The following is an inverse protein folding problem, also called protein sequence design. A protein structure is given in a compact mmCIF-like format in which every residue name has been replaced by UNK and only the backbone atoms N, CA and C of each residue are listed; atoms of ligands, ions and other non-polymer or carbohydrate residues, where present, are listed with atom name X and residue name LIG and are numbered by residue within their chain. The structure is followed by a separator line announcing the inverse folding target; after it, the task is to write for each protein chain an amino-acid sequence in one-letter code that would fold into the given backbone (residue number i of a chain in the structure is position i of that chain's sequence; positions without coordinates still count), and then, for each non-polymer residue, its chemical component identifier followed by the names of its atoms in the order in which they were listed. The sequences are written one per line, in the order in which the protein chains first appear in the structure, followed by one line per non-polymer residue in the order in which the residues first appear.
data_IF_642048446424
#
_entry.id   IF_642048446424
#
_cell.length_a   1.000
_cell.length_b   1.000
_cell.length_c   1.000
_cell.angle_alpha   90.00
_cell.angle_beta   90.00
_cell.angle_gamma   90.00
#
_symmetry.space_group_name_H-M   'P 1'
#
loop_
_entity.id
_entity.type
_entity.pdbx_description
1 polymer ?
#
# COMPACT_ATOMS: atom_id res chain seq x y z
N UNK A 1 2.69 62.90 17.31
CA UNK A 1 2.01 62.11 17.50
C UNK A 1 1.56 61.01 17.13
N UNK A 2 1.36 59.95 17.62
CA UNK A 2 0.82 58.52 16.38
C UNK A 2 -0.26 59.07 16.49
N UNK A 3 -1.24 58.67 14.38
CA UNK A 3 -2.45 58.46 14.39
C UNK A 3 -3.20 57.60 15.13
N UNK A 4 -3.09 57.16 15.94
CA UNK A 4 -3.97 56.32 16.32
C UNK A 4 -3.99 56.56 18.01
N UNK A 5 -3.39 57.53 18.73
CA UNK A 5 -3.43 57.47 19.82
C UNK A 5 -5.18 58.14 20.00
N UNK A 6 -5.39 57.60 21.55
CA UNK A 6 -7.21 57.09 21.57
C UNK A 6 -8.30 56.87 20.74
N UNK A 7 -7.72 56.33 19.88
CA UNK A 7 -8.78 55.43 18.95
C UNK A 7 -8.68 53.90 19.33
N UNK A 8 -9.86 53.12 19.04
CA UNK A 8 -9.67 52.16 19.46
C UNK A 8 -9.37 51.26 17.91
N UNK A 9 -8.84 50.91 17.41
CA UNK A 9 -8.47 50.01 15.85
C UNK A 9 -9.24 49.04 15.72
N UNK A 10 -9.53 48.05 16.91
CA UNK A 10 -10.21 47.01 16.58
C UNK A 10 -11.68 46.75 16.56
N UNK A 11 -12.28 48.03 17.26
CA UNK A 11 -13.75 48.57 16.90
C UNK A 11 -13.76 49.53 15.70
N UNK A 12 -13.33 50.23 14.96
CA UNK A 12 -13.23 50.63 13.68
C UNK A 12 -13.09 49.74 12.52
N UNK A 13 -12.12 48.37 13.20
CA UNK A 13 -12.18 48.00 11.71
C UNK A 13 -13.07 46.71 11.35
N UNK A 14 -14.66 47.13 11.48
CA UNK A 14 -15.43 46.36 11.32
C UNK A 14 -15.82 45.83 10.20
N UNK A 15 -15.83 45.95 9.00
CA UNK A 15 -16.33 45.41 7.52
C UNK A 15 -15.67 45.80 6.30
N UNK A 16 -15.17 45.01 5.83
CA UNK A 16 -14.46 44.84 4.51
C UNK A 16 -12.76 45.39 4.95
N UNK A 17 -12.18 45.36 3.40
CA UNK A 17 -10.78 45.15 2.79
C UNK A 17 -10.09 45.89 3.37
N UNK A 18 -10.31 47.21 4.44
CA UNK A 18 -9.35 47.79 5.14
C UNK A 18 -9.06 47.50 6.59
N UNK A 19 -9.21 46.51 6.72
CA UNK A 19 -8.71 45.90 8.41
C UNK A 19 -7.00 45.56 8.11
N UNK A 20 -6.78 44.66 6.86
CA UNK A 20 -5.35 44.19 7.00
C UNK A 20 -4.63 45.75 6.79
N UNK A 21 -4.80 46.56 5.74
CA UNK A 21 -4.22 47.81 5.89
C UNK A 21 -3.81 48.85 7.06
N UNK A 22 -4.95 48.31 7.84
CA UNK A 22 -5.17 49.63 9.16
C UNK A 22 -4.63 48.89 9.98
N UNK A 23 -4.22 47.43 10.65
CA UNK A 23 -3.11 47.38 10.95
C UNK A 23 -2.43 46.71 10.72
N UNK A 24 -2.13 46.70 9.04
CA UNK A 24 -0.54 46.91 8.93
C UNK A 24 -0.17 48.65 9.15
N UNK A 25 -0.83 49.77 9.06
CA UNK A 25 -0.27 50.86 9.02
C UNK A 25 -0.18 51.15 10.60
N UNK A 26 -1.16 50.33 11.75
CA UNK A 26 -0.38 50.81 12.78
C UNK A 26 0.50 50.33 13.10
N UNK A 27 0.93 49.01 12.77
CA UNK A 27 1.92 48.65 13.09
C UNK A 27 3.40 49.28 12.48
N UNK A 28 3.30 49.95 11.32
CA UNK A 28 4.13 50.86 10.96
C UNK A 28 4.39 51.82 11.73
N UNK A 29 3.07 52.28 12.40
CA UNK A 29 3.35 53.61 12.93
C UNK A 29 3.83 53.19 14.75
N UNK A 30 3.98 51.60 15.37
CA UNK A 30 4.50 51.86 16.40
C UNK A 30 5.54 51.08 16.21
N UNK A 31 6.23 50.48 15.34
CA UNK A 31 7.25 49.98 14.94
C UNK A 31 8.08 51.18 14.82
N UNK A 32 9.43 51.20 15.72
CA UNK A 32 10.54 52.59 15.41
C UNK A 32 11.66 51.77 14.58
N UNK A 33 10.99 52.61 12.97
CA UNK A 33 12.08 52.54 12.06
C UNK A 33 13.48 53.03 12.47
N UNK A 34 13.76 53.71 13.28
CA UNK A 34 14.81 54.67 13.76
C UNK A 34 15.82 53.49 14.59
N UNK A 35 14.73 52.61 15.00
CA UNK A 35 15.62 51.42 16.13
C UNK A 35 16.78 50.54 14.87
N UNK A 36 18.06 50.29 14.97
CA UNK A 36 18.50 49.82 14.17
C UNK A 36 18.35 48.03 14.62
N UNK A 37 17.98 48.03 15.61
CA UNK A 37 17.98 46.29 16.27
C UNK A 37 16.81 46.10 15.46
N UNK A 38 15.53 46.67 15.79
CA UNK A 38 14.29 46.02 15.52
C UNK A 38 14.26 46.05 13.52
N UNK A 39 15.17 46.89 13.06
CA UNK A 39 14.71 47.16 11.56
C UNK A 39 15.68 45.72 10.99
N UNK A 40 17.03 45.81 11.79
CA UNK A 40 17.94 44.74 11.24
C UNK A 40 17.19 42.98 12.08
N UNK A 41 16.65 42.92 12.64
CA UNK A 41 15.83 42.06 12.85
C UNK A 41 14.40 41.25 11.88
N UNK A 42 14.08 42.50 11.59
CA UNK A 42 12.81 42.40 10.46
C UNK A 42 13.62 42.40 9.38
N UNK A 43 14.62 42.92 8.84
CA UNK A 43 15.15 42.50 7.54
C UNK A 43 15.57 40.74 7.29
N UNK A 44 16.37 40.39 8.48
CA UNK A 44 16.70 39.19 8.50
C UNK A 44 15.40 38.06 8.44
N UNK A 45 14.43 38.13 9.48
CA UNK A 45 13.01 37.24 9.28
C UNK A 45 12.91 37.69 7.73
N UNK A 46 12.35 38.67 6.99
CA UNK A 46 11.44 39.10 5.66
C UNK A 46 12.79 38.01 4.73
N UNK A 47 14.52 38.12 4.77
CA UNK A 47 15.18 37.40 4.09
C UNK A 47 15.38 36.17 4.14
N UNK A 48 14.80 35.75 5.34
CA UNK A 48 14.71 34.21 5.72
C UNK A 48 13.19 33.58 4.93
N UNK A 49 12.38 34.15 5.13
CA UNK A 49 11.07 33.67 4.22
C UNK A 49 11.18 33.65 3.13
N UNK A 50 11.64 35.06 2.58
CA UNK A 50 12.18 35.08 0.84
C UNK A 50 12.72 33.91 0.42
N UNK A 51 14.01 33.17 1.24
CA UNK A 51 14.74 32.37 0.96
C UNK A 51 13.78 30.94 0.96
N UNK A 52 12.56 30.88 2.16
CA UNK A 52 11.72 29.82 2.02
C UNK A 52 10.94 29.58 0.91
N UNK A 53 10.26 31.00 0.73
CA UNK A 53 9.53 30.72 -0.13
C UNK A 53 10.19 30.34 -1.69
N UNK A 54 11.24 30.42 -2.07
CA UNK A 54 11.70 30.63 -2.99
C UNK A 54 12.11 29.07 -3.04
N UNK A 55 12.95 28.46 -2.14
CA UNK A 55 12.77 26.65 -1.78
C UNK A 55 11.67 26.12 -2.10
N UNK A 56 10.72 26.55 -1.35
CA UNK A 56 9.57 25.79 -1.38
C UNK A 56 9.01 25.79 -2.79
N UNK A 57 8.97 27.01 -3.23
CA UNK A 57 8.55 26.72 -5.01
C UNK A 57 9.06 26.16 -6.22
N UNK A 58 10.93 25.48 -5.64
CA UNK A 58 11.49 25.24 -6.45
C UNK A 58 10.95 23.33 -6.14
N UNK A 59 10.83 22.93 -4.61
CA UNK A 59 10.66 21.74 -4.38
C UNK A 59 9.27 21.38 -5.03
N UNK A 60 8.22 22.47 -4.60
CA UNK A 60 6.72 22.25 -5.64
C UNK A 60 7.25 22.02 -7.35
N UNK A 61 7.58 22.84 -7.68
CA UNK A 61 7.78 22.29 -9.39
C UNK A 61 8.54 21.33 -9.43
N UNK A 62 9.33 20.83 -8.61
CA UNK A 62 10.55 19.34 -9.05
C UNK A 62 9.41 18.22 -8.37
N UNK A 63 8.33 18.42 -7.91
CA UNK A 63 7.63 17.17 -7.40
C UNK A 63 6.88 17.35 -8.39
N UNK A 64 6.00 18.64 -9.04
CA UNK A 64 4.98 18.26 -10.06
C UNK A 64 5.46 18.11 -11.29
N UNK A 65 6.83 17.69 -11.45
CA UNK A 65 7.84 17.12 -12.80
C UNK A 65 8.07 15.46 -12.37
N UNK A 66 7.83 15.24 -11.10
CA UNK A 66 8.23 14.19 -10.54
C UNK A 66 6.71 13.33 -10.63
N UNK A 67 5.77 14.09 -10.61
CA UNK A 67 4.64 13.42 -10.72
C UNK A 67 4.29 13.17 -12.36
N UNK A 68 4.20 13.91 -12.76
CA UNK A 68 4.19 13.78 -14.27
C UNK A 68 5.07 12.13 -15.19
N UNK A 69 6.36 12.10 -14.81
CA UNK A 69 6.86 11.62 -15.29
C UNK A 69 7.11 10.00 -14.87
N UNK A 70 6.16 9.83 -13.15
CA UNK A 70 6.09 8.97 -12.65
C UNK A 70 4.42 8.19 -13.09
N UNK A 71 3.70 9.63 -13.50
CA UNK A 71 2.50 8.61 -13.81
C UNK A 71 2.71 8.35 -15.58
N UNK A 72 3.43 9.04 -16.14
CA UNK A 72 3.88 8.26 -17.68
C UNK A 72 4.46 7.06 -17.92
N UNK A 73 5.97 7.22 -16.45
CA UNK A 73 6.24 5.73 -16.43
C UNK A 73 5.21 4.91 -16.10
N UNK A 74 4.44 4.94 -15.47
CA UNK A 74 3.06 4.00 -14.93
C UNK A 74 2.29 3.27 -16.17
N UNK A 75 1.62 4.23 -16.46
CA UNK A 75 0.74 4.28 -18.02
C UNK A 75 1.77 3.21 -18.85
N UNK A 76 2.76 3.62 -18.84
CA UNK A 76 4.03 2.78 -20.22
C UNK A 76 3.89 1.26 -19.56
N UNK A 77 4.32 1.01 -18.21
CA UNK A 77 4.13 -0.05 -17.49
C UNK A 77 2.97 -1.31 -17.74
N UNK A 78 1.78 -0.38 -17.78
CA UNK A 78 0.69 -0.80 -17.48
C UNK A 78 0.21 -1.48 -18.81
N UNK A 79 0.43 -0.71 -19.84
CA UNK A 79 0.07 -1.14 -20.75
C UNK A 79 0.92 -2.46 -21.68
N UNK A 80 2.65 -2.35 -21.38
CA UNK A 80 3.53 -3.32 -22.04
C UNK A 80 2.63 -4.84 -21.00
N UNK A 81 2.10 -4.76 -19.63
CA UNK A 81 2.05 -5.20 -18.91
C UNK A 81 0.77 -6.10 -19.85
N UNK A 82 -0.26 -5.59 -19.98
CA UNK A 82 -2.11 -5.39 -20.77
C UNK A 82 -1.39 -6.24 -21.61
N UNK A 83 -0.38 -6.10 -22.72
CA UNK A 83 0.26 -7.00 -24.03
C UNK A 83 0.41 -8.08 -23.63
N UNK A 84 1.25 -8.32 -22.83
CA UNK A 84 1.75 -9.58 -22.62
C UNK A 84 0.75 -10.35 -22.10
N UNK A 85 0.11 -9.90 -21.04
CA UNK A 85 -1.42 -10.60 -21.05
C UNK A 85 -1.90 -11.24 -22.29
N UNK A 86 -2.24 -10.42 -23.26
CA UNK A 86 -2.86 -10.56 -24.12
C UNK A 86 -2.26 -11.38 -24.93
N UNK A 87 -1.44 -11.70 -24.81
CA UNK A 87 -0.20 -12.94 -25.46
C UNK A 87 -0.44 -13.75 -24.85
N UNK A 88 -0.09 -14.32 -23.99
CA UNK A 88 -0.56 -14.79 -22.80
C UNK A 88 -1.52 -15.71 -23.48
N UNK A 89 -2.80 -15.38 -23.27
CA UNK A 89 -4.22 -15.45 -23.35
C UNK A 89 -4.02 -15.98 -25.07
N UNK A 90 -3.68 -15.51 -25.93
CA UNK A 90 -3.77 -15.69 -27.07
C UNK A 90 -2.85 -17.67 -27.37
N UNK A 91 -1.76 -17.65 -26.90
CA UNK A 91 -0.92 -18.69 -26.34
C UNK A 91 -1.84 -20.06 -25.94
N UNK A 92 -2.70 -19.48 -24.92
CA UNK A 92 -3.40 -20.72 -23.93
C UNK A 92 -4.43 -21.05 -25.06
N UNK A 93 -4.97 -20.11 -25.80
CA UNK A 93 -6.10 -20.95 -27.08
C UNK A 93 -5.77 -21.60 -28.01
N UNK A 94 -4.28 -21.00 -28.33
CA UNK A 94 -4.08 -21.76 -29.28
C UNK A 94 -3.41 -23.28 -28.96
N UNK A 95 -2.79 -23.37 -27.73
CA UNK A 95 -1.98 -24.66 -27.33
C UNK A 95 -3.26 -25.53 -27.01
N UNK A 96 -4.26 -24.83 -26.53
CA UNK A 96 -6.01 -25.79 -26.34
C UNK A 96 -6.22 -26.26 -27.58
N UNK A 97 -6.26 -25.28 -28.48
CA UNK A 97 -6.54 -25.92 -29.96
C UNK A 97 -5.91 -27.17 -30.51
N UNK A 98 -4.62 -27.04 -30.44
CA UNK A 98 -3.76 -27.93 -30.47
C UNK A 98 -4.11 -29.43 -30.14
N UNK A 99 -3.60 -28.93 -29.10
CA UNK A 99 -4.28 -30.52 -27.87
C UNK A 99 -5.74 -31.40 -28.23
N UNK A 100 -6.68 -30.31 -28.38
CA UNK A 100 -7.97 -30.76 -28.45
C UNK A 100 -7.68 -31.51 -30.63
N UNK A 101 -7.14 -31.03 -31.36
CA UNK A 101 -6.72 -31.52 -32.38
C UNK A 101 -5.79 -33.08 -32.48
N UNK A 102 -4.75 -33.02 -31.75
CA UNK A 102 -4.11 -34.36 -31.30
C UNK A 102 -4.69 -35.30 -30.47
N UNK A 103 -5.60 -34.57 -29.33
CA UNK A 103 -6.58 -36.05 -28.97
C UNK A 103 -7.91 -36.65 -30.34
N UNK A 104 -8.39 -35.92 -31.06
CA UNK A 104 -8.98 -36.30 -31.60
C UNK A 104 -8.48 -37.68 -32.76
N UNK A 105 -7.08 -37.07 -33.11
CA UNK A 105 -6.33 -38.26 -34.03
C UNK A 105 -5.95 -39.36 -32.94
N UNK A 106 -5.33 -39.19 -31.90
CA UNK A 106 -5.78 -40.25 -30.93
C UNK A 106 -6.58 -41.11 -30.87
N UNK A 107 -7.36 -40.59 -31.12
CA UNK A 107 -9.29 -41.21 -31.13
C UNK A 107 -8.98 -42.17 -32.24
N UNK A 108 -9.05 -41.67 -33.40
CA UNK A 108 -9.23 -41.94 -34.28
C UNK A 108 -8.00 -43.14 -35.09
N UNK A 109 -6.68 -42.82 -34.19
CA UNK A 109 -5.83 -44.26 -34.21
C UNK A 109 -6.38 -45.38 -33.52
N UNK A 110 -6.96 -44.98 -32.53
CA UNK A 110 -7.45 -46.46 -31.58
C UNK A 110 -8.37 -47.20 -32.33
N UNK A 111 -8.72 -46.74 -33.72
CA UNK A 111 -10.52 -47.39 -34.03
C UNK A 111 -10.33 -48.33 -34.83
N UNK A 112 -8.70 -48.42 -35.55
CA UNK A 112 -7.77 -49.39 -36.57
C UNK A 112 -7.85 -50.74 -35.96
N UNK A 113 -7.69 -51.21 -34.99
CA UNK A 113 -7.01 -52.20 -34.33
C UNK A 113 -8.38 -53.44 -34.75
N UNK A 114 -8.14 -54.33 -34.97
CA UNK A 114 -8.67 -55.35 -35.65
C UNK A 114 -9.31 -55.84 -34.17
N UNK A 115 -9.94 -56.64 -33.96
CA UNK A 115 -10.78 -57.45 -33.00
C UNK A 115 -9.99 -58.48 -31.86
N UNK A 116 -9.06 -57.87 -30.89
CA UNK A 116 -8.67 -58.64 -29.84
C UNK A 116 -9.84 -57.95 -28.52
N UNK A 117 -10.20 -59.00 -28.28
CA UNK A 117 -11.05 -59.31 -27.03
C UNK A 117 -10.41 -58.26 -25.86
N UNK A 118 -10.59 -57.11 -25.40
CA UNK A 118 -9.68 -56.12 -24.11
C UNK A 118 -10.43 -56.74 -23.12
N UNK A 119 -10.00 -57.65 -22.84
CA UNK A 119 -9.69 -57.50 -21.17
C UNK A 119 -9.50 -56.56 -20.91
N UNK A 120 -9.91 -55.39 -20.17
CA UNK A 120 -9.23 -54.48 -19.68
C UNK A 120 -8.96 -54.85 -18.07
N UNK A 121 -7.26 -54.93 -18.33
CA UNK A 121 -6.55 -55.48 -16.95
C UNK A 121 -6.22 -54.36 -16.33
N UNK A 122 -7.21 -52.86 -15.56
CA UNK A 122 -7.16 -52.56 -14.86
C UNK A 122 -6.77 -53.52 -13.62
N UNK A 123 -5.46 -54.05 -13.42
CA UNK A 123 -5.40 -54.77 -12.39
C UNK A 123 -5.89 -54.22 -10.93
N UNK A 124 -6.82 -55.03 -10.45
CA UNK A 124 -7.60 -54.65 -9.17
C UNK A 124 -6.56 -54.34 -8.13
N UNK A 125 -5.59 -54.75 -7.87
CA UNK A 125 -4.46 -54.67 -7.13
C UNK A 125 -3.91 -53.28 -6.95
N UNK A 126 -3.61 -52.93 -8.43
CA UNK A 126 -3.27 -51.52 -8.28
C UNK A 126 -3.80 -50.37 -7.86
N UNK A 127 -5.21 -50.48 -8.59
CA UNK A 127 -6.14 -50.02 -8.00
C UNK A 127 -6.34 -49.24 -6.40
N UNK A 128 -6.56 -50.94 -5.41
CA UNK A 128 -6.44 -50.87 -4.21
C UNK A 128 -5.13 -50.53 -3.88
N UNK A 129 -3.91 -50.23 -4.07
CA UNK A 129 -2.76 -50.21 -3.77
C UNK A 129 -3.04 -48.40 -3.83
N UNK A 130 -3.12 -47.87 -4.66
CA UNK A 130 -3.37 -46.16 -4.99
C UNK A 130 -4.48 -45.96 -4.63
N UNK A 131 -5.61 -46.65 -3.73
CA UNK A 131 -6.54 -45.85 -3.30
C UNK A 131 -6.32 -45.95 -1.51
N UNK A 132 -5.13 -47.32 -1.31
CA UNK A 132 -4.35 -46.76 0.05
C UNK A 132 -3.54 -46.20 -0.14
N UNK A 133 -2.62 -45.44 -0.35
CA UNK A 133 -1.96 -44.74 -0.55
C UNK A 133 -2.10 -43.22 -0.52
N UNK A 134 -3.39 -43.33 -1.31
CA UNK A 134 -3.90 -42.01 -1.25
C UNK A 134 -4.61 -41.47 0.06
N UNK A 135 -5.20 -42.53 0.60
CA UNK A 135 -5.44 -42.82 2.29
C UNK A 135 -4.55 -42.19 2.97
N UNK A 136 -3.47 -42.88 3.17
CA UNK A 136 -2.06 -42.83 3.69
C UNK A 136 -1.96 -41.24 3.80
N UNK A 137 -1.88 -40.49 1.96
CA UNK A 137 -1.42 -39.48 1.99
C UNK A 137 -2.37 -38.10 2.77
N UNK A 138 -3.86 -38.54 2.18
CA UNK A 138 -4.88 -37.95 2.93
C UNK A 138 -4.31 -37.62 4.52
N UNK A 139 -4.01 -39.18 5.38
CA UNK A 139 -3.70 -38.54 6.65
C UNK A 139 -2.75 -37.89 7.34
N UNK A 140 -1.43 -38.37 6.52
CA UNK A 140 -0.25 -37.45 6.51
C UNK A 140 -0.68 -36.26 6.67
N UNK A 141 -1.54 -35.44 5.47
CA UNK A 141 -1.71 -34.75 5.02
C UNK A 141 -2.25 -33.40 6.07
N UNK A 142 -3.60 -34.05 6.89
CA UNK A 142 -4.49 -33.71 7.79
C UNK A 142 -3.98 -33.74 9.15
N UNK A 143 -2.51 -35.13 9.84
CA UNK A 143 -2.07 -34.82 10.56
C UNK A 143 -0.96 -33.64 10.85
N UNK A 144 -0.10 -33.29 9.55
CA UNK A 144 1.17 -32.40 9.74
C UNK A 144 0.43 -31.41 9.22
N UNK A 145 -0.59 -31.41 8.49
CA UNK A 145 -0.84 -29.47 8.25
C UNK A 145 -2.15 -28.78 8.70
N UNK A 146 -3.21 -29.77 9.42
CA UNK A 146 -4.43 -29.13 9.65
C UNK A 146 -3.91 -29.45 11.32
N UNK A 147 -3.81 -30.02 11.79
CA UNK A 147 -3.56 -30.10 13.30
C UNK A 147 -2.48 -28.96 13.53
N UNK A 148 -0.98 -28.69 13.23
CA UNK A 148 -0.32 -27.98 13.08
C UNK A 148 -0.76 -26.35 12.39
N UNK A 149 -1.45 -26.49 11.27
CA UNK A 149 -1.58 -25.09 11.25
C UNK A 149 -1.55 -24.25 11.59
N UNK A 150 -2.20 -24.03 12.75
CA UNK A 150 -2.77 -22.78 13.40
C UNK A 150 -1.06 -22.43 14.35
N UNK A 151 -0.63 -23.25 14.96
CA UNK A 151 0.31 -23.14 15.46
C UNK A 151 2.17 -22.80 14.68
N UNK A 152 2.05 -23.16 13.61
CA UNK A 152 2.92 -22.80 12.29
C UNK A 152 2.72 -21.41 12.22
N UNK A 153 1.59 -20.88 11.92
CA UNK A 153 1.25 -19.52 11.41
C UNK A 153 1.24 -18.65 12.66
N UNK A 154 0.89 -18.65 13.86
CA UNK A 154 1.25 -18.17 14.96
C UNK A 154 2.77 -17.85 15.60
N UNK A 155 3.68 -18.92 15.08
CA UNK A 155 5.13 -18.96 15.68
C UNK A 155 5.45 -17.85 15.53
N UNK A 156 5.92 -17.57 16.99
CA UNK A 156 7.00 -16.22 17.38
C UNK A 156 8.52 -16.44 15.93
N UNK A 157 8.31 -15.04 15.50
CA UNK A 157 9.67 -14.23 14.84
C UNK A 157 9.78 -15.72 13.25
N UNK A 158 8.53 -16.52 13.23
CA UNK A 158 8.35 -17.41 11.73
C UNK A 158 7.14 -17.86 11.19
N UNK A 159 6.84 -17.55 12.03
CA UNK A 159 5.49 -17.68 11.33
C UNK A 159 4.39 -16.44 10.40
N UNK A 160 3.23 -16.35 10.29
CA UNK A 160 2.75 -15.60 8.76
C UNK A 160 2.87 -14.31 9.23
N UNK A 161 2.46 -13.83 10.55
CA UNK A 161 2.66 -12.72 11.10
C UNK A 161 4.54 -12.04 10.54
N UNK A 162 5.55 -12.87 11.47
CA UNK A 162 6.84 -11.92 10.99
C UNK A 162 7.28 -12.12 9.52
N UNK A 163 6.87 -13.46 8.66
CA UNK A 163 7.02 -12.97 7.22
C UNK A 163 6.31 -11.75 6.69
N UNK A 164 5.10 -11.59 7.05
CA UNK A 164 4.61 -9.76 6.11
C UNK A 164 5.48 -8.48 6.84
N UNK A 165 5.89 -9.21 8.17
CA UNK A 165 6.55 -7.56 8.68
C UNK A 165 7.99 -7.37 7.75
N UNK A 166 8.61 -8.56 7.86
CA UNK A 166 10.08 -8.66 6.94
C UNK A 166 9.92 -8.90 5.83
N UNK A 167 8.39 -8.82 5.40
CA UNK A 167 8.67 -8.52 3.54
C UNK A 167 9.25 -9.80 3.03
N UNK A 168 8.83 -11.17 3.47
CA UNK A 168 9.71 -12.40 2.78
C UNK A 168 8.23 -12.93 2.26
N UNK A 169 8.38 -12.12 0.70
CA UNK A 169 7.31 -12.86 -0.32
C UNK A 169 7.56 -14.41 -1.01
N UNK A 170 9.34 -14.02 -1.05
CA UNK A 170 9.20 -15.75 -1.10
C UNK A 170 8.56 -17.06 -0.30
N UNK A 171 8.65 -17.04 1.01
CA UNK A 171 8.13 -17.56 2.32
C UNK A 171 6.77 -17.73 2.30
N UNK A 172 6.54 -16.34 1.95
CA UNK A 172 4.80 -16.19 1.88
C UNK A 172 3.98 -17.28 0.98
N UNK A 173 5.05 -17.16 -0.20
CA UNK A 173 4.18 -17.77 -1.57
C UNK A 173 4.64 -19.08 -1.69
N UNK A 174 5.61 -19.23 -0.40
CA UNK A 174 5.76 -20.75 -0.40
C UNK A 174 4.78 -21.57 0.51
N UNK A 175 4.53 -20.98 1.93
CA UNK A 175 3.32 -21.12 2.79
C UNK A 175 1.92 -20.69 1.98
N UNK A 176 1.48 -20.13 1.19
CA UNK A 176 0.53 -20.20 0.21
C UNK A 176 0.24 -21.33 -0.84
N UNK A 177 1.30 -21.98 -1.46
CA UNK A 177 1.54 -22.74 -2.15
C UNK A 177 1.31 -23.93 -1.22
N UNK A 178 1.56 -24.14 0.26
CA UNK A 178 1.36 -25.37 1.07
C UNK A 178 -0.13 -25.12 1.49
N UNK A 179 -0.62 -23.93 2.08
CA UNK A 179 -2.06 -23.95 2.63
C UNK A 179 -3.38 -24.40 1.36
N UNK A 180 -2.86 -24.05 0.08
CA UNK A 180 -3.88 -23.89 -0.63
C UNK A 180 -4.60 -25.49 -1.42
N UNK A 181 -3.33 -25.79 -1.03
CA UNK A 181 -3.84 -27.87 -1.15
C UNK A 181 -4.64 -28.34 -0.04
N UNK A 182 -4.93 -27.61 0.68
CA UNK A 182 -5.63 -28.03 2.00
C UNK A 182 -7.13 -27.66 1.96
N UNK A 183 -8.30 -28.37 2.20
CA UNK A 183 -9.32 -27.99 2.01
C UNK A 183 -9.75 -27.02 3.07
N UNK A 184 -9.96 -25.57 3.16
CA UNK A 184 -10.33 -24.16 3.72
C UNK A 184 -8.86 -24.03 4.64
N UNK A 185 -8.14 -24.55 4.21
CA UNK A 185 -6.57 -24.04 4.40
C UNK A 185 -6.03 -22.87 4.61
N UNK A 186 -6.60 -21.82 3.45
CA UNK A 186 -6.54 -20.57 3.41
C UNK A 186 -7.61 -19.78 4.34
N UNK A 187 -8.25 -20.04 4.79
CA UNK A 187 -9.32 -19.86 5.89
C UNK A 187 -8.35 -18.64 7.15
N UNK A 188 -6.96 -19.53 7.31
CA UNK A 188 -6.67 -19.16 8.78
C UNK A 188 -5.62 -18.16 8.24
N UNK A 189 -4.48 -18.41 7.20
CA UNK A 189 -3.72 -17.92 6.49
C UNK A 189 -4.58 -16.40 6.23
N UNK A 190 -5.15 -16.18 5.82
CA UNK A 190 -6.40 -14.69 5.72
C UNK A 190 -6.82 -14.23 6.49
N UNK A 191 -6.85 -14.94 7.49
CA UNK A 191 -7.25 -14.40 8.92
C UNK A 191 -6.04 -13.60 9.89
N UNK A 192 -4.88 -14.47 9.67
CA UNK A 192 -3.89 -13.74 10.20
C UNK A 192 -3.55 -12.54 9.17
N UNK A 193 -3.60 -12.44 7.96
CA UNK A 193 -3.15 -11.67 7.34
C UNK A 193 -3.74 -10.14 7.58
N UNK A 194 -5.92 -10.54 7.43
CA UNK A 194 -6.73 -9.35 7.68
C UNK A 194 -6.25 -8.38 9.48
N UNK A 195 -5.82 -9.64 10.51
CA UNK A 195 -5.64 -9.09 11.55
C UNK A 195 -4.33 -8.26 11.61
N UNK A 196 -3.19 -8.85 10.89
CA UNK A 196 -2.07 -8.06 10.11
C UNK A 196 -1.93 -6.65 9.71
N UNK A 197 -2.97 -6.65 8.70
CA UNK A 197 -3.17 -4.89 8.30
C UNK A 197 -3.92 -4.40 8.89
N UNK A 198 -5.29 -4.75 9.51
CA UNK A 198 -6.06 -4.07 10.51
C UNK A 198 -4.88 -3.34 11.46
N UNK A 199 -3.88 -4.56 12.14
CA UNK A 199 -3.35 -3.55 13.31
C UNK A 199 -2.15 -2.56 12.96
N UNK A 200 -1.72 -2.72 11.75
CA UNK A 200 -0.63 -1.47 11.28
C UNK A 200 -1.61 -0.43 10.78
N UNK A 201 -2.77 -0.61 10.01
CA UNK A 201 -3.55 0.47 9.61
C UNK A 201 -3.68 1.27 11.11
N UNK A 202 -4.48 0.79 11.99
CA UNK A 202 -4.90 1.48 13.29
C UNK A 202 -3.75 1.93 14.09
N UNK A 203 -2.29 1.18 13.72
CA UNK A 203 -0.90 2.10 14.66
C UNK A 203 -0.71 3.12 13.61
N UNK A 204 -0.63 3.08 12.06
CA UNK A 204 -0.44 4.72 11.00
C UNK A 204 -1.49 5.61 11.42
N UNK A 205 -3.19 5.37 11.87
CA UNK A 205 -4.01 6.42 11.97
C UNK A 205 -4.03 6.83 13.39
N UNK A 206 -3.36 6.04 14.14
CA UNK A 206 -3.15 6.94 15.95
C UNK A 206 -1.67 7.50 15.63
N UNK A 207 -0.51 7.08 14.94
CA UNK A 207 0.38 7.71 14.53
C UNK A 207 -0.33 9.36 14.03
N UNK A 208 -0.87 9.34 13.29
CA UNK A 208 -1.24 10.63 12.81
C UNK A 208 -1.83 11.61 13.26
N UNK A 209 -2.88 10.47 14.39
CA UNK A 209 -3.66 11.61 15.63
C UNK A 209 -2.86 12.51 16.50
N UNK A 210 -2.08 12.13 16.96
CA UNK A 210 -0.71 11.83 17.50
C UNK A 210 0.34 13.20 17.09
N UNK A 211 0.60 12.71 16.04
CA UNK A 211 1.42 14.28 15.36
C UNK A 211 0.42 15.09 15.30
N UNK A 212 -0.61 15.03 14.78
CA UNK A 212 -1.91 16.58 14.68
C UNK A 212 -2.06 16.88 16.44
N UNK A 213 -2.47 15.60 16.93
CA UNK A 213 -2.34 16.90 18.50
C UNK A 213 -1.28 17.47 19.30
N UNK A 214 -0.05 17.15 18.96
CA UNK A 214 1.40 17.95 19.10
C UNK A 214 1.39 18.87 18.53
N UNK A 215 1.00 19.12 17.20
CA UNK A 215 0.78 19.98 16.23
C UNK A 215 0.14 21.19 16.85
N UNK A 216 -1.35 20.89 17.07
CA UNK A 216 -2.28 21.96 18.13
C UNK A 216 -1.81 22.02 19.56
N UNK A 217 -1.23 21.20 20.17
CA UNK A 217 -0.45 21.44 20.84
C UNK A 217 0.65 22.62 21.23
N UNK A 218 1.41 22.37 20.42
CA UNK A 218 2.50 23.17 20.05
C UNK A 218 2.40 25.06 19.17
N UNK A 219 0.80 24.96 19.02
CA UNK A 219 0.16 26.32 18.36
C UNK A 219 0.06 26.72 19.54
N UNK A 220 -0.87 26.48 20.30
CA UNK A 220 -1.50 26.36 21.42
C UNK A 220 -0.43 27.22 22.58
N UNK A 221 0.62 26.47 22.52
CA UNK A 221 1.76 26.50 23.76
C UNK A 221 2.44 28.01 22.84
N UNK A 222 2.89 28.23 21.84
CA UNK A 222 3.43 29.18 21.30
C UNK A 222 2.03 30.56 21.33
N UNK A 223 1.08 31.00 21.41
CA UNK A 223 0.40 31.64 21.34
C UNK A 223 -0.14 31.83 22.41
N UNK A 224 0.15 31.01 23.42
CA UNK A 224 -0.33 31.28 25.02
C UNK A 224 0.69 32.90 25.89
N UNK A 225 1.55 33.13 25.24
CA UNK A 225 2.37 34.30 25.61
C UNK A 225 1.75 35.63 25.16
N UNK A 226 1.00 35.39 23.64
CA UNK A 226 0.93 36.37 22.80
C UNK A 226 -1.08 36.99 23.24
N UNK A 227 -1.71 36.46 24.03
CA UNK A 227 -2.94 36.94 24.55
C UNK A 227 -2.67 36.73 25.69
#
# INVERSE_FOLDING_TARGET
MPIINGRDVIAQAQSGTGKTSMIALTVCQVVDTASREETGALQAAKNKLEKQVEELTWRLQLEKRMRVDLEEAKTQENAKLQSALQDIQLQFKETKELLAKECETAKKAAEVVPIIQEVSVVDPVMLEKLTNENEKLKKVQHELLVTYANRLLEKEHSGCRALLRDDKVEDLSRMYRLYCKIPRGLEPVANVFKQHVTAEGTALVQQAKDAVSNYVNFVVVLLHPIL
#
